data_IF_416906995145
#
_entry.id   IF_416906995145
#
_cell.length_a   1.000
_cell.length_b   1.000
_cell.length_c   1.000
_cell.angle_alpha   90.00
_cell.angle_beta   90.00
_cell.angle_gamma   90.00
#
_symmetry.space_group_name_H-M   'P 1'
#
loop_
_entity.id
_entity.type
_entity.pdbx_description
1 polymer ?
#
# COMPACT_ATOMS: atom_id res chain seq x y z
N UNK A 1 6.28 13.35 9.52
CA UNK A 1 7.72 13.45 8.74
C UNK A 1 7.30 13.12 7.07
N UNK A 2 7.60 14.26 6.45
CA UNK A 2 6.62 13.93 5.18
C UNK A 2 7.43 12.81 4.58
N UNK A 3 6.87 11.77 3.97
CA UNK A 3 7.58 11.18 3.35
C UNK A 3 7.59 11.28 1.59
N UNK A 4 8.34 10.76 0.94
CA UNK A 4 8.64 10.53 -0.17
C UNK A 4 8.22 9.27 -1.01
N UNK A 5 7.68 8.30 -0.77
CA UNK A 5 7.18 7.58 -1.23
C UNK A 5 5.73 8.18 -2.02
N UNK A 6 5.68 7.91 -3.40
CA UNK A 6 4.52 7.94 -3.77
C UNK A 6 3.51 6.90 -3.32
N UNK A 7 2.01 6.90 -3.17
CA UNK A 7 1.02 6.06 -2.61
C UNK A 7 0.89 5.21 -3.37
N UNK A 8 0.52 3.89 -2.99
CA UNK A 8 0.58 2.44 -3.99
C UNK A 8 -0.56 1.70 -4.30
N UNK A 9 -1.80 3.11 -3.48
CA UNK A 9 -3.26 3.10 -3.53
C UNK A 9 -3.76 4.52 -3.76
N UNK A 10 -4.45 4.41 -5.27
CA UNK A 10 -5.38 5.99 -5.08
C UNK A 10 -6.91 5.55 -4.48
N UNK A 11 -7.79 6.32 -3.79
CA UNK A 11 -8.96 6.73 -3.19
C UNK A 11 -9.82 7.27 -3.84
N UNK A 12 -10.24 6.67 -4.82
CA UNK A 12 -11.08 7.47 -5.77
C UNK A 12 -12.77 7.59 -4.87
N UNK A 13 -13.36 8.94 -4.49
CA UNK A 13 -14.44 8.70 -4.13
C UNK A 13 -15.45 9.50 -5.20
N UNK A 14 -16.79 8.72 -5.65
CA UNK A 14 -17.94 9.72 -6.08
C UNK A 14 -18.44 10.40 -4.90
N UNK A 15 -18.57 11.62 -5.59
CA UNK A 15 -18.87 12.60 -4.95
C UNK A 15 -21.43 12.71 -4.73
N UNK A 16 -21.41 11.74 -5.69
CA UNK A 16 -22.85 12.03 -5.99
C UNK A 16 -23.58 10.71 -5.13
N UNK A 17 -22.28 9.62 -4.53
CA UNK A 17 -22.97 8.61 -3.92
C UNK A 17 -22.58 9.11 -2.44
N UNK A 18 -21.74 9.63 -2.01
CA UNK A 18 -21.01 9.86 -0.80
C UNK A 18 -22.15 11.07 -0.21
N UNK A 19 -22.91 9.91 1.34
CA UNK A 19 -23.81 10.61 2.10
C UNK A 19 -22.93 11.16 3.28
N UNK A 20 -21.62 11.34 3.46
CA UNK A 20 -21.04 11.76 4.17
C UNK A 20 -21.05 11.04 5.56
N UNK A 21 -21.66 9.91 5.39
CA UNK A 21 -21.95 9.24 6.77
C UNK A 21 -20.34 8.49 7.53
N UNK A 22 -19.42 9.09 7.52
CA UNK A 22 -18.43 8.63 8.20
C UNK A 22 -17.62 6.93 8.20
N UNK A 23 -18.61 6.51 8.36
CA UNK A 23 -18.06 4.67 8.05
C UNK A 23 -16.71 4.21 7.48
N UNK A 24 -16.15 4.56 6.52
CA UNK A 24 -14.57 4.48 6.13
C UNK A 24 -14.19 5.07 6.81
N UNK A 25 -14.32 6.30 7.42
CA UNK A 25 -13.50 6.88 8.43
C UNK A 25 -13.07 5.52 9.66
N UNK A 26 -14.53 5.31 10.13
CA UNK A 26 -14.92 4.63 11.37
C UNK A 26 -13.57 3.04 11.02
N UNK A 27 -13.82 2.64 9.88
CA UNK A 27 -13.50 1.10 9.75
C UNK A 27 -12.13 1.60 9.19
N UNK A 28 -11.72 2.44 8.89
CA UNK A 28 -10.38 2.95 8.24
C UNK A 28 -8.97 2.59 9.47
N UNK A 29 -8.26 1.41 9.94
CA UNK A 29 -7.44 1.01 10.74
C UNK A 29 -6.24 1.48 10.41
N UNK A 30 -5.78 2.26 9.37
CA UNK A 30 -4.95 3.01 8.47
C UNK A 30 -4.85 4.85 8.32
N UNK A 31 -6.30 5.30 8.86
CA UNK A 31 -6.57 6.71 8.58
C UNK A 31 -6.03 7.20 7.66
N UNK A 32 -6.38 6.47 6.58
CA UNK A 32 -6.87 6.57 5.19
C UNK A 32 -7.48 7.24 4.63
N UNK A 33 -9.14 7.83 5.46
CA UNK A 33 -9.99 8.35 5.58
C UNK A 33 -10.10 9.09 6.57
N UNK A 34 -10.74 10.78 6.66
CA UNK A 34 -10.70 11.75 7.53
C UNK A 34 -11.86 12.56 7.30
N UNK A 35 -12.69 12.83 8.48
CA UNK A 35 -13.16 13.96 8.29
C UNK A 35 -12.85 15.24 8.59
N UNK A 36 -12.84 16.35 7.67
CA UNK A 36 -12.67 17.95 7.41
C UNK A 36 -13.97 18.45 7.89
N UNK A 37 -13.35 19.27 9.29
CA UNK A 37 -14.80 19.84 10.17
C UNK A 37 -14.98 21.23 9.23
N UNK A 38 -13.42 21.82 9.10
CA UNK A 38 -13.76 22.94 7.83
C UNK A 38 -14.61 23.10 6.95
N UNK A 39 -14.42 22.05 6.05
CA UNK A 39 -15.58 21.71 4.49
C UNK A 39 -16.13 21.15 4.90
N UNK A 40 -16.68 20.39 6.10
CA UNK A 40 -17.96 19.46 6.04
C UNK A 40 -18.02 18.16 5.40
N UNK A 41 -16.65 17.76 4.88
CA UNK A 41 -16.45 16.79 4.13
C UNK A 41 -15.42 15.53 4.53
N UNK A 42 -15.82 14.31 4.05
CA UNK A 42 -14.85 13.01 4.38
C UNK A 42 -13.83 13.16 3.13
N UNK A 43 -12.61 13.41 3.46
CA UNK A 43 -11.90 13.19 2.54
C UNK A 43 -10.55 11.80 2.51
N UNK A 44 -9.42 11.73 1.74
CA UNK A 44 -8.61 10.49 1.65
C UNK A 44 -7.31 10.93 2.11
N UNK A 45 -6.43 10.39 2.51
CA UNK A 45 -4.99 9.99 2.36
C UNK A 45 -3.97 9.24 1.72
N UNK A 46 -4.01 9.29 0.78
CA UNK A 46 -3.96 8.34 -0.09
C UNK A 46 -2.42 7.39 0.43
N UNK A 47 -1.53 8.45 1.19
CA UNK A 47 -0.52 7.55 1.48
C UNK A 47 -0.72 6.52 2.54
N UNK A 48 -1.63 6.59 3.25
CA UNK A 48 -1.92 5.58 4.22
C UNK A 48 -2.61 4.39 3.41
N UNK A 49 -2.90 4.65 2.28
CA UNK A 49 -3.92 3.39 2.09
C UNK A 49 -3.20 2.43 1.73
N UNK A 50 -3.64 1.02 2.51
CA UNK A 50 -2.83 -0.34 2.20
C UNK A 50 -3.05 -1.38 1.32
N UNK A 51 -4.72 -0.75 0.62
CA UNK A 51 -5.37 -1.78 -0.35
C UNK A 51 -6.28 -2.93 0.77
N UNK A 52 -6.39 -2.51 2.07
CA UNK A 52 -7.17 -3.60 2.69
C UNK A 52 -8.47 -3.94 2.17
N UNK A 53 -9.29 -2.72 1.07
CA UNK A 53 -10.52 -2.98 0.98
C UNK A 53 -12.03 -2.23 1.76
N UNK A 54 -11.44 -2.29 3.25
CA UNK A 54 -12.51 -2.63 4.48
C UNK A 54 -13.54 -0.93 4.03
N UNK A 55 -12.98 -0.55 3.94
CA UNK A 55 -13.70 0.66 3.59
C UNK A 55 -14.67 0.84 2.68
N UNK A 56 -13.94 0.41 1.44
CA UNK A 56 -15.11 0.21 0.03
C UNK A 56 -15.77 -1.03 0.32
N UNK A 57 -16.30 -1.86 1.22
CA UNK A 57 -16.89 -3.21 1.80
C UNK A 57 -17.94 -2.66 2.28
N UNK A 58 -17.69 -1.90 3.50
CA UNK A 58 -18.84 -1.13 4.59
C UNK A 58 -19.46 0.24 4.04
N UNK A 59 -18.77 0.91 2.54
CA UNK A 59 -19.49 1.97 2.72
C UNK A 59 -21.06 1.87 2.10
N UNK A 60 -21.94 2.08 2.91
CA UNK A 60 -23.63 1.77 2.29
C UNK A 60 -24.37 2.17 1.09
N UNK A 61 -23.47 2.85 0.12
CA UNK A 61 -23.68 3.60 -1.08
C UNK A 61 -22.94 3.10 -1.70
N UNK A 62 -21.69 2.52 -1.86
CA UNK A 62 -20.82 2.07 -2.78
C UNK A 62 -19.89 3.14 -3.56
N UNK A 63 -19.41 4.52 -2.73
CA UNK A 63 -19.05 5.46 -2.99
C UNK A 63 -17.59 5.44 -3.49
N UNK A 64 -17.21 4.48 -2.58
CA UNK A 64 -15.48 4.41 -2.84
C UNK A 64 -14.92 3.14 -3.80
N UNK A 65 -14.33 3.41 -4.25
CA UNK A 65 -12.65 2.78 -5.31
C UNK A 65 -11.66 2.84 -4.55
N UNK A 66 -10.99 1.54 -4.53
CA UNK A 66 -9.35 1.77 -4.83
C UNK A 66 -8.97 1.21 -5.67
N UNK A 67 -7.70 1.96 -6.59
CA UNK A 67 -6.92 1.37 -7.50
C UNK A 67 -5.62 1.34 -7.59
N UNK A 68 -4.79 0.44 -7.96
CA UNK A 68 -3.35 0.44 -7.33
C UNK A 68 -3.00 1.80 -8.54
N UNK A 69 -1.97 3.15 -7.54
CA UNK A 69 -1.16 3.71 -8.60
C UNK A 69 -0.41 3.34 -9.57
N UNK A 70 -1.15 3.79 -10.82
CA UNK A 70 -0.53 3.80 -12.42
C UNK A 70 1.25 4.36 -12.06
N UNK A 71 1.17 5.23 -11.44
CA UNK A 71 2.86 6.31 -10.97
C UNK A 71 3.57 5.31 -10.97
N UNK A 72 3.82 3.74 -10.84
CA UNK A 72 4.77 2.90 -10.67
C UNK A 72 6.16 3.22 -11.16
N UNK A 73 6.72 2.77 -10.77
CA UNK A 73 8.38 3.12 -11.10
C UNK A 73 8.75 2.71 -12.32
N UNK A 74 9.53 3.49 -12.90
CA UNK A 74 10.15 3.04 -14.08
C UNK A 74 10.54 1.65 -13.81
N UNK A 75 10.09 1.09 -15.01
CA UNK A 75 10.60 -0.54 -15.45
C UNK A 75 12.58 -0.33 -15.56
N UNK A 76 12.96 -1.29 -14.95
CA UNK A 76 14.27 -1.14 -14.64
C UNK A 76 14.57 -2.62 -14.14
N UNK A 77 15.52 -3.40 -14.59
CA UNK A 77 16.24 -4.68 -14.60
C UNK A 77 17.15 -4.48 -13.32
N UNK A 78 17.71 -3.44 -12.96
CA UNK A 78 18.99 -3.57 -11.47
C UNK A 78 17.72 -3.03 -10.42
N UNK A 79 16.64 -1.68 -10.82
CA UNK A 79 16.03 -0.94 -9.54
C UNK A 79 14.56 -0.98 -9.58
N UNK A 80 13.99 -2.86 -8.99
CA UNK A 80 12.75 -3.12 -8.50
C UNK A 80 12.16 -1.94 -7.60
N UNK A 81 10.68 -1.57 -7.70
CA UNK A 81 10.18 -0.86 -7.09
C UNK A 81 10.45 -1.14 -5.42
N UNK A 82 10.25 -2.43 -5.01
CA UNK A 82 10.74 -2.74 -4.32
C UNK A 82 11.99 -2.47 -3.27
N UNK A 83 13.20 -2.33 -3.68
CA UNK A 83 14.60 -2.17 -3.87
C UNK A 83 14.44 -0.69 -3.17
N UNK A 84 13.67 0.42 -4.44
CA UNK A 84 13.88 1.50 -4.52
C UNK A 84 12.91 1.93 -2.68
N UNK A 85 11.75 1.35 -2.58
CA UNK A 85 11.01 1.83 -1.89
C UNK A 85 11.87 1.50 -0.27
N UNK A 86 12.58 0.46 -0.13
CA UNK A 86 13.28 -0.38 0.74
C UNK A 86 14.14 0.96 1.14
N UNK A 87 15.35 1.68 0.04
CA UNK A 87 16.06 2.16 0.48
C UNK A 87 15.48 4.00 0.93
N UNK A 88 14.14 4.75 0.45
CA UNK A 88 13.93 5.74 0.62
C UNK A 88 13.46 5.36 2.19
N UNK A 89 12.41 4.42 2.68
CA UNK A 89 11.92 4.01 4.07
C UNK A 89 12.99 4.24 4.71
N UNK A 90 14.36 3.50 4.96
CA UNK A 90 15.50 3.30 5.52
C UNK A 90 16.12 5.07 5.19
N UNK A 91 15.78 5.63 4.43
CA UNK A 91 16.52 7.20 4.54
C UNK A 91 15.69 7.98 5.25
N UNK A 92 14.43 7.93 5.41
CA UNK A 92 13.50 8.38 6.21
C UNK A 92 13.65 8.24 7.39
N UNK A 93 13.79 7.25 8.00
CA UNK A 93 13.66 6.69 9.26
C UNK A 93 15.04 6.73 10.11
N UNK A 94 16.12 6.51 9.30
CA UNK A 94 17.57 6.35 9.59
C UNK A 94 17.65 4.54 10.04
N UNK A 95 16.71 4.20 10.12
CA UNK A 95 16.65 2.53 10.41
C UNK A 95 17.36 1.55 9.14
N UNK A 96 17.64 0.21 9.35
CA UNK A 96 17.76 -0.59 8.65
C UNK A 96 16.60 -1.84 8.74
N UNK A 97 16.14 -1.57 7.66
CA UNK A 97 15.43 -2.72 7.11
C UNK A 97 15.60 -4.51 7.36
N UNK A 98 15.72 -5.05 8.67
CA UNK A 98 16.42 -6.26 8.52
C UNK A 98 15.64 -7.25 7.90
N UNK A 99 15.88 -7.70 6.73
CA UNK A 99 15.75 -8.56 6.28
C UNK A 99 16.51 -9.83 6.48
N UNK A 100 15.84 -10.95 7.33
CA UNK A 100 16.78 -12.14 7.77
C UNK A 100 18.03 -12.81 6.86
N UNK A 101 18.60 -13.65 7.16
CA UNK A 101 19.58 -14.33 6.74
C UNK A 101 19.27 -15.00 5.42
N UNK A 102 17.85 -15.27 5.08
CA UNK A 102 17.16 -15.91 4.29
C UNK A 102 16.32 -14.96 2.92
N UNK A 103 16.53 -15.25 1.70
CA UNK A 103 15.90 -14.80 0.78
C UNK A 103 14.15 -14.77 0.40
N UNK A 104 13.33 -14.03 0.77
CA UNK A 104 12.12 -14.67 1.22
C UNK A 104 11.22 -14.28 -0.39
N UNK A 105 12.36 -13.94 -1.09
CA UNK A 105 11.47 -14.15 -2.53
C UNK A 105 11.62 -15.06 -3.43
N UNK A 106 10.79 -15.01 -4.26
CA UNK A 106 10.42 -16.21 -5.19
C UNK A 106 11.51 -16.85 -6.26
N UNK A 107 12.80 -17.15 -5.45
CA UNK A 107 13.71 -17.76 -6.42
C UNK A 107 13.62 -19.34 -6.10
N UNK A 108 13.48 -20.11 -7.62
CA UNK A 108 13.98 -21.70 -7.34
C UNK A 108 14.75 -22.24 -5.94
N UNK A 109 14.02 -22.90 -5.28
CA UNK A 109 14.69 -23.63 -4.18
C UNK A 109 15.71 -24.74 -5.01
N UNK A 110 16.89 -24.76 -5.20
CA UNK A 110 17.73 -25.99 -5.59
C UNK A 110 17.73 -27.18 -5.17
N UNK A 111 17.35 -27.36 -3.94
CA UNK A 111 17.83 -28.17 -2.66
C UNK A 111 16.77 -28.99 -2.46
N UNK A 112 15.19 -28.56 -3.35
CA UNK A 112 13.66 -29.64 -3.17
C UNK A 112 13.91 -29.95 -4.66
N UNK A 113 14.71 -29.63 -5.14
CA UNK A 113 15.06 -30.45 -6.72
C UNK A 113 16.73 -31.08 -6.86
N UNK A 114 17.16 -31.48 -6.05
CA UNK A 114 18.27 -32.07 -5.99
C UNK A 114 18.06 -33.38 -5.38
N UNK A 115 18.50 -34.53 -6.43
CA UNK A 115 18.40 -36.04 -6.01
C UNK A 115 19.96 -36.31 -5.78
N UNK A 116 20.32 -36.55 -4.63
CA UNK A 116 21.90 -37.59 -4.36
C UNK A 116 21.89 -38.81 -4.93
N UNK A 117 22.13 -38.89 -5.73
CA UNK A 117 22.87 -40.26 -6.59
C UNK A 117 24.11 -40.92 -6.07
N UNK A 118 24.51 -41.68 -4.72
CA UNK A 118 25.39 -42.33 -4.71
C UNK A 118 25.45 -43.52 -5.53
N UNK A 119 26.38 -43.47 -6.61
CA UNK A 119 26.58 -44.69 -7.64
C UNK A 119 27.49 -45.22 -6.82
#
# INVERSE_FOLDING_TARGET
MKTYLAPKFLIQRDPERCIQCQVCVNQCSFDANYYDAEDDEVRSREENCVGCHRCVLFCPTRALTISRNPLDYRENYNWRPEAIEDIIKQAETGGVLLTGMGNDKGQRIYWDHLVLNAS
#
